data_IF_661098073290
#
_entry.id   IF_661098073290
#
_cell.length_a   1.000
_cell.length_b   1.000
_cell.length_c   1.000
_cell.angle_alpha   90.00
_cell.angle_beta   90.00
_cell.angle_gamma   90.00
#
_symmetry.space_group_name_H-M   'P 1'
#
loop_
_entity.id
_entity.type
_entity.pdbx_description
1 polymer ?
#
# COMPACT_ATOMS: atom_id res chain seq x y z
N UNK A 1 26.08 28.32 -7.67
CA UNK A 1 24.50 28.70 -7.75
C UNK A 1 23.82 27.50 -7.14
N UNK A 2 23.91 27.32 -5.91
CA UNK A 2 22.90 26.28 -4.88
C UNK A 2 21.16 26.73 -5.75
N UNK A 3 20.85 26.12 -6.50
CA UNK A 3 19.40 25.68 -6.53
C UNK A 3 18.66 25.44 -5.30
N UNK A 4 18.40 26.69 -4.20
CA UNK A 4 17.28 26.48 -3.47
C UNK A 4 15.93 25.70 -3.64
N UNK A 5 16.20 24.17 -3.12
CA UNK A 5 15.08 23.43 -3.42
C UNK A 5 13.72 23.82 -2.49
N UNK A 6 12.99 24.91 -3.46
CA UNK A 6 11.72 25.11 -2.55
C UNK A 6 10.59 24.45 -2.17
N UNK A 7 11.28 24.08 -0.54
CA UNK A 7 10.06 23.11 -0.14
C UNK A 7 8.69 23.19 -0.03
N UNK A 8 8.03 23.31 -0.90
CA UNK A 8 6.42 23.48 -0.27
C UNK A 8 5.33 22.60 -0.19
N UNK A 9 6.31 21.82 1.69
CA UNK A 9 5.83 21.50 2.39
C UNK A 9 5.63 21.86 3.63
N UNK A 10 4.46 22.03 4.28
CA UNK A 10 4.05 23.29 5.42
C UNK A 10 5.06 21.81 6.54
N UNK A 11 5.54 22.34 7.76
CA UNK A 11 6.47 21.64 8.56
C UNK A 11 5.61 20.45 8.75
N UNK A 12 4.18 20.05 8.71
CA UNK A 12 3.87 19.08 9.11
C UNK A 12 4.13 17.67 8.17
N UNK A 13 3.89 18.16 6.77
CA UNK A 13 4.04 17.51 5.86
C UNK A 13 5.41 16.67 5.56
N UNK A 14 6.42 17.04 6.27
CA UNK A 14 7.55 16.44 6.74
C UNK A 14 7.91 15.85 7.66
N UNK A 15 6.91 16.65 8.82
CA UNK A 15 6.91 15.11 9.96
C UNK A 15 6.42 13.72 9.63
N UNK A 16 4.94 13.87 8.66
CA UNK A 16 4.27 13.07 8.46
C UNK A 16 5.35 11.83 7.50
N UNK A 17 6.48 12.55 6.94
CA UNK A 17 7.13 12.11 5.84
C UNK A 17 7.90 10.77 7.07
N UNK A 18 8.76 11.75 7.23
CA UNK A 18 10.24 11.23 9.01
C UNK A 18 9.19 10.32 9.52
N UNK A 19 8.40 10.29 9.85
CA UNK A 19 7.42 9.18 10.66
C UNK A 19 6.97 8.25 10.00
N UNK A 20 6.84 8.32 8.87
CA UNK A 20 6.72 6.90 7.90
C UNK A 20 7.99 6.50 7.57
N UNK A 21 8.88 7.19 7.15
CA UNK A 21 10.30 6.59 7.07
C UNK A 21 10.60 5.75 8.39
N UNK A 22 10.67 6.01 9.89
CA UNK A 22 11.11 5.76 10.78
C UNK A 22 9.93 4.38 10.68
N UNK A 23 8.83 4.28 10.58
CA UNK A 23 7.73 3.21 10.89
C UNK A 23 8.37 2.20 9.82
N UNK A 24 8.47 2.76 8.29
CA UNK A 24 9.04 1.29 7.73
C UNK A 24 9.90 0.77 7.91
N UNK A 25 11.00 1.34 9.06
CA UNK A 25 12.11 0.25 9.05
C UNK A 25 11.63 -1.45 10.06
N UNK A 26 10.38 -0.91 10.40
CA UNK A 26 9.73 -2.42 11.39
C UNK A 26 8.62 -3.14 10.60
N UNK A 27 8.38 -2.18 9.32
CA UNK A 27 6.93 -3.17 8.59
C UNK A 27 7.63 -4.17 7.73
N UNK A 28 6.90 -5.18 7.25
CA UNK A 28 7.13 -5.88 6.41
C UNK A 28 6.23 -5.91 5.10
N UNK A 29 5.06 -5.51 5.56
CA UNK A 29 4.52 -5.06 4.15
C UNK A 29 4.10 -3.86 4.08
N UNK A 30 3.83 -3.17 2.67
CA UNK A 30 3.09 -1.79 2.76
C UNK A 30 1.71 -2.19 1.63
N UNK A 31 0.61 -1.28 2.75
CA UNK A 31 -1.07 -1.54 1.98
C UNK A 31 -0.85 -0.15 1.38
N UNK A 32 -1.02 0.03 -0.08
CA UNK A 32 -1.16 1.41 -0.46
C UNK A 32 -2.68 1.33 -0.89
N UNK A 33 -3.55 2.26 -0.31
CA UNK A 33 -4.51 2.13 -0.54
C UNK A 33 -4.90 3.84 -1.82
N UNK A 34 -5.64 3.38 -2.97
CA UNK A 34 -6.13 4.22 -3.93
C UNK A 34 -7.56 4.20 -3.91
N UNK A 35 -7.86 5.42 -5.08
CA UNK A 35 -9.30 5.13 -5.08
C UNK A 35 -9.29 5.05 -6.59
N UNK A 36 -10.15 3.51 -7.10
CA UNK A 36 -9.94 2.85 -7.87
C UNK A 36 -11.05 3.47 -9.23
N UNK A 37 -11.41 4.82 -9.41
CA UNK A 37 -12.30 5.32 -9.79
C UNK A 37 -10.67 6.52 -10.62
N UNK A 38 -9.57 6.47 -10.03
CA UNK A 38 -8.49 7.75 -10.62
C UNK A 38 -7.23 7.09 -10.24
N UNK A 39 -6.99 5.51 -10.56
CA UNK A 39 -5.65 5.30 -9.25
C UNK A 39 -4.61 5.27 -9.66
N UNK A 40 -4.14 6.01 -10.67
CA UNK A 40 -3.06 6.72 -10.84
C UNK A 40 -2.80 8.15 -10.55
N UNK A 41 -3.73 8.68 -10.70
CA UNK A 41 -4.21 10.02 -9.85
C UNK A 41 -3.75 10.34 -8.17
N UNK A 42 -4.74 9.07 -7.67
CA UNK A 42 -4.32 8.69 -6.30
C UNK A 42 -3.07 8.15 -5.55
N UNK A 43 -2.80 7.89 -6.32
CA UNK A 43 -1.34 7.65 -5.76
C UNK A 43 -0.45 8.65 -5.45
N UNK A 44 0.35 8.54 -4.19
CA UNK A 44 1.54 9.46 -4.26
C UNK A 44 3.25 8.96 -4.69
N UNK A 45 3.65 9.45 -4.89
CA UNK A 45 4.74 9.88 -5.47
C UNK A 45 5.41 9.16 -4.02
N UNK A 46 5.50 10.06 -3.12
CA UNK A 46 6.14 9.80 -2.10
C UNK A 46 6.31 8.33 -1.62
N UNK A 47 5.28 7.53 -1.41
CA UNK A 47 4.99 6.66 -1.15
C UNK A 47 5.57 5.24 -1.76
N UNK A 48 6.16 4.93 -2.98
CA UNK A 48 6.54 4.71 -4.18
C UNK A 48 8.06 4.91 -3.78
N UNK A 49 8.85 5.80 -3.51
CA UNK A 49 10.11 6.22 -3.17
C UNK A 49 10.90 5.73 -1.63
N UNK A 50 9.62 5.89 -0.68
CA UNK A 50 9.76 5.31 0.81
C UNK A 50 9.70 3.63 0.65
N UNK A 51 8.66 3.47 0.03
CA UNK A 51 8.56 1.35 -0.17
C UNK A 51 9.64 1.05 -0.68
N UNK A 52 10.45 1.40 -1.59
CA UNK A 52 10.91 0.74 -2.44
C UNK A 52 11.71 -0.57 -2.08
N UNK A 53 12.07 -0.96 -0.87
CA UNK A 53 12.78 -2.30 -0.45
C UNK A 53 11.80 -3.24 0.57
N UNK A 54 10.56 -2.48 0.26
CA UNK A 54 9.37 -3.11 0.86
C UNK A 54 7.85 -4.13 -0.23
N UNK A 55 7.93 -5.23 0.54
CA UNK A 55 6.95 -5.91 -0.06
C UNK A 55 5.60 -4.95 -0.02
N UNK A 56 4.87 -4.59 -1.28
CA UNK A 56 3.77 -3.91 -1.12
C UNK A 56 2.62 -4.28 -2.49
N UNK A 57 1.05 -3.80 -1.61
CA UNK A 57 -0.01 -4.21 -1.95
C UNK A 57 -0.16 -2.89 -2.34
N UNK A 58 -1.17 -2.81 -3.97
CA UNK A 58 -1.86 -1.85 -4.29
C UNK A 58 -3.01 -2.10 -4.16
N UNK A 59 -4.37 -1.41 -3.23
CA UNK A 59 -5.16 -1.83 -2.69
C UNK A 59 -6.33 -0.68 -3.62
N UNK A 60 -7.15 -1.25 -4.96
CA UNK A 60 -8.25 -0.15 -5.66
C UNK A 60 -9.48 -0.19 -4.60
N UNK A 61 -9.88 0.83 -3.95
CA UNK A 61 -10.67 0.77 -2.40
C UNK A 61 -11.71 1.55 -3.88
N UNK A 62 -13.06 1.47 -3.08
CA UNK A 62 -14.57 1.73 -3.79
C UNK A 62 -14.66 1.67 -5.11
N UNK A 63 -14.05 0.05 -5.46
CA UNK A 63 -13.91 -0.60 -6.80
C UNK A 63 -15.70 -0.83 -6.67
N UNK A 64 -16.75 -0.66 -5.85
CA UNK A 64 -18.21 -0.99 -6.92
C UNK A 64 -18.49 0.41 -7.12
N UNK A 65 -17.90 1.03 -7.49
CA UNK A 65 -17.38 2.18 -8.05
C UNK A 65 -17.47 2.19 -9.97
N UNK A 66 -16.75 1.33 -9.96
CA UNK A 66 -15.81 1.02 -11.36
C UNK A 66 -16.16 -0.32 -11.81
N UNK A 67 -16.05 -0.22 -12.76
CA UNK A 67 -16.60 -1.36 -13.76
C UNK A 67 -15.42 -2.65 -13.92
N UNK A 68 -15.87 -3.89 -14.00
CA UNK A 68 -15.16 -4.56 -13.72
C UNK A 68 -13.72 -4.56 -14.77
N UNK A 69 -13.85 -4.75 -15.85
CA UNK A 69 -13.32 -4.43 -16.64
C UNK A 69 -11.83 -3.19 -16.80
N UNK A 70 -12.47 -2.20 -16.22
CA UNK A 70 -11.38 -1.23 -15.89
C UNK A 70 -10.74 -1.40 -14.60
N UNK A 71 -11.26 -2.23 -13.71
CA UNK A 71 -10.39 -2.51 -12.19
C UNK A 71 -9.58 -3.57 -12.53
N UNK A 72 -9.93 -4.54 -13.71
CA UNK A 72 -9.00 -5.57 -14.41
C UNK A 72 -7.52 -4.85 -15.48
N UNK A 73 -7.83 -3.95 -15.97
CA UNK A 73 -6.85 -3.09 -16.76
C UNK A 73 -6.27 -2.18 -15.56
N UNK A 74 -6.62 -1.97 -14.15
CA UNK A 74 -5.55 -1.41 -13.58
C UNK A 74 -4.76 -2.31 -13.03
N UNK A 75 -5.25 -3.20 -12.60
CA UNK A 75 -4.55 -4.05 -11.78
C UNK A 75 -3.47 -4.73 -12.87
N UNK A 76 -3.76 -4.99 -13.85
CA UNK A 76 -2.73 -5.32 -15.04
C UNK A 76 -1.16 -4.29 -15.07
N UNK A 77 -2.11 -3.51 -15.27
CA UNK A 77 -0.82 -1.82 -15.72
C UNK A 77 -0.18 -1.61 -14.29
N UNK A 78 -0.26 -2.05 -12.81
CA UNK A 78 -0.02 -2.06 -11.93
C UNK A 78 1.39 -3.08 -11.70
N UNK A 79 0.77 -4.43 -12.10
CA UNK A 79 1.70 -4.89 -12.14
C UNK A 79 2.72 -5.33 -13.42
N UNK A 80 2.39 -4.70 -14.36
CA UNK A 80 3.11 -4.74 -15.28
C UNK A 80 4.70 -3.57 -15.39
N UNK A 81 3.77 -2.45 -14.92
CA UNK A 81 4.75 -1.24 -14.14
C UNK A 81 5.76 -1.08 -12.95
N UNK A 82 5.70 -2.59 -12.43
CA UNK A 82 6.21 -3.45 -10.89
C UNK A 82 6.01 -2.32 -10.36
N UNK A 83 4.56 -1.75 -9.87
CA UNK A 83 4.45 -0.75 -8.66
C UNK A 83 3.90 -1.19 -7.69
N UNK A 84 3.25 -2.77 -8.01
CA UNK A 84 3.28 -3.69 -6.40
C UNK A 84 3.86 -4.79 -6.90
N UNK A 85 4.29 -5.71 -5.61
CA UNK A 85 3.74 -7.43 -5.61
C UNK A 85 2.52 -7.39 -5.94
N UNK A 86 1.55 -7.31 -5.23
CA UNK A 86 0.12 -7.67 -5.45
C UNK A 86 -1.22 -6.53 -5.52
N UNK A 87 -1.90 -6.10 -6.60
CA UNK A 87 -3.07 -5.78 -6.22
C UNK A 87 -4.50 -6.18 -6.25
N UNK A 88 -5.32 -5.67 -5.80
CA UNK A 88 -6.61 -6.15 -4.92
C UNK A 88 -7.57 -5.11 -4.79
N UNK A 89 -8.75 -5.27 -5.42
CA UNK A 89 -10.03 -4.65 -5.94
C UNK A 89 -10.66 -4.28 -4.93
N UNK A 90 -11.22 -3.89 -4.16
CA UNK A 90 -11.75 -4.04 -2.60
C UNK A 90 -13.04 -2.31 -2.71
N UNK A 91 -13.85 -2.73 -1.94
CA UNK A 91 -14.87 -2.19 -1.30
C UNK A 91 -15.37 -1.98 0.40
N UNK A 92 -14.18 -0.84 0.83
CA UNK A 92 -14.57 -0.52 2.18
C UNK A 92 -16.05 -0.03 3.17
N UNK A 93 -16.78 0.16 1.76
CA UNK A 93 -18.10 0.48 1.87
C UNK A 93 -19.26 -0.78 2.12
N UNK A 94 -18.92 -1.69 0.96
CA UNK A 94 -19.51 -2.73 0.97
C UNK A 94 -18.62 -3.97 2.03
N UNK A 95 -17.88 -3.78 2.03
CA UNK A 95 -17.44 -5.09 3.03
C UNK A 95 -16.55 -6.21 1.68
N UNK A 96 -16.94 -5.95 0.38
CA UNK A 96 -16.37 -6.76 -0.60
C UNK A 96 -14.56 -6.62 -0.72
N UNK A 97 -14.43 -7.87 -0.81
CA UNK A 97 -12.63 -8.38 -1.05
C UNK A 97 -12.33 -8.72 -0.05
N UNK A 98 -13.07 -7.90 1.34
CA UNK A 98 -11.66 -7.95 2.18
C UNK A 98 -10.82 -9.25 2.50
N UNK A 99 -11.53 -10.27 2.34
CA UNK A 99 -10.87 -11.99 2.39
C UNK A 99 -9.55 -11.92 1.77
N UNK A 100 -10.02 -11.15 0.37
CA UNK A 100 -8.81 -11.78 -0.95
C UNK A 100 -7.95 -10.63 -1.01
N UNK A 101 -7.74 -9.35 -0.17
CA UNK A 101 -6.81 -8.52 0.65
C UNK A 101 -6.17 -9.23 2.16
N UNK A 102 -6.95 -9.93 2.93
CA UNK A 102 -5.72 -10.86 4.01
C UNK A 102 -5.06 -11.78 3.05
N UNK A 103 -5.39 -12.54 2.15
CA UNK A 103 -5.22 -13.85 1.24
C UNK A 103 -3.52 -13.14 0.35
N UNK A 104 -4.17 -12.25 -0.40
CA UNK A 104 -2.91 -11.11 -0.35
C UNK A 104 -1.73 -10.64 0.22
N UNK A 105 -1.80 -10.56 1.52
CA UNK A 105 -1.24 -10.36 2.78
C UNK A 105 -0.14 -10.90 2.81
N UNK A 106 -1.08 -12.75 3.06
CA UNK A 106 -0.33 -14.02 3.68
C UNK A 106 0.67 -14.43 2.39
N UNK A 107 0.06 -14.19 1.43
CA UNK A 107 0.99 -15.04 0.14
C UNK A 107 2.18 -14.08 -0.02
N UNK A 108 1.86 -12.67 0.01
CA UNK A 108 3.16 -11.90 -0.32
C UNK A 108 4.14 -11.57 1.23
N UNK A 109 3.67 -12.28 2.19
CA UNK A 109 5.01 -12.43 3.45
C UNK A 109 5.46 -13.65 3.87
N UNK A 110 4.63 -14.57 3.04
CA UNK A 110 5.01 -16.00 3.20
C UNK A 110 6.43 -16.02 3.05
N UNK A 111 7.34 -15.85 1.82
CA UNK A 111 8.85 -16.06 1.48
C UNK A 111 9.43 -15.63 3.01
N UNK A 112 9.30 -14.04 3.66
CA UNK A 112 9.90 -13.85 5.03
C UNK A 112 9.29 -14.62 6.12
N UNK A 113 8.36 -14.93 6.43
CA UNK A 113 7.07 -15.81 7.68
C UNK A 113 8.49 -16.96 7.37
N UNK A 114 8.42 -18.07 6.22
CA UNK A 114 9.27 -19.19 5.85
C UNK A 114 10.79 -18.80 6.62
N UNK A 115 11.46 -17.84 6.09
CA UNK A 115 12.49 -17.64 6.50
C UNK A 115 12.66 -17.31 7.94
N UNK A 116 12.00 -16.63 8.84
CA UNK A 116 12.46 -16.62 10.10
C UNK A 116 11.53 -17.69 11.20
N UNK A 117 10.64 -19.01 10.51
CA UNK A 117 10.65 -19.88 10.96
C UNK A 117 12.12 -21.11 10.92
N UNK A 118 12.36 -21.02 10.33
CA UNK A 118 13.36 -21.55 9.70
C UNK A 118 14.72 -21.27 10.64
N UNK A 119 14.79 -19.79 10.96
CA UNK A 119 15.58 -19.36 11.90
C UNK A 119 15.27 -19.66 13.63
N UNK A 120 14.25 -21.09 13.25
CA UNK A 120 13.87 -20.67 14.86
C UNK A 120 12.21 -19.83 15.75
N UNK A 121 12.33 -19.14 15.44
CA UNK A 121 11.01 -17.90 16.02
C UNK A 121 10.26 -19.03 15.76
N UNK A 122 9.24 -19.16 16.98
CA UNK A 122 7.55 -19.86 17.60
C UNK A 122 6.49 -19.26 16.82
N UNK A 123 6.64 -17.80 16.90
CA UNK A 123 5.81 -16.78 16.23
C UNK A 123 6.00 -15.58 15.59
N UNK A 124 5.57 -15.78 14.44
CA UNK A 124 6.20 -14.83 13.30
C UNK A 124 4.92 -13.90 13.07
N UNK A 125 4.49 -12.72 13.23
CA UNK A 125 3.50 -11.94 12.40
C UNK A 125 4.01 -10.61 11.79
N UNK A 126 3.00 -10.73 10.85
CA UNK A 126 3.31 -9.86 9.79
C UNK A 126 3.21 -8.83 10.06
N UNK A 127 3.59 -7.30 9.88
CA UNK A 127 3.93 -6.03 10.28
C UNK A 127 3.25 -5.32 9.08
N UNK A 128 2.26 -4.54 9.00
CA UNK A 128 1.80 -4.06 8.27
C UNK A 128 1.37 -2.52 8.10
N UNK A 129 1.83 -1.63 7.06
CA UNK A 129 1.45 -0.21 7.39
C UNK A 129 0.57 0.08 5.96
N UNK A 130 -0.70 0.72 6.77
CA UNK A 130 -1.54 0.97 5.60
C UNK A 130 -1.41 2.73 5.19
N UNK A 131 -0.99 3.19 3.92
CA UNK A 131 -1.14 4.37 3.25
C UNK A 131 -1.65 5.36 2.21
N UNK A 132 -1.92 5.83 1.97
CA UNK A 132 -2.36 6.86 0.88
C UNK A 132 -3.24 7.69 1.25
N UNK A 133 -3.23 9.08 -0.06
CA UNK A 133 -3.70 10.65 0.31
C UNK A 133 -5.04 10.62 1.06
N UNK A 134 -5.73 11.37 1.51
CA UNK A 134 -6.63 11.51 2.66
C UNK A 134 -7.81 11.23 1.63
N UNK A 135 -8.98 10.55 1.88
CA UNK A 135 -10.28 10.22 1.77
C UNK A 135 -10.20 8.83 0.68
N UNK A 136 -9.38 7.83 0.14
CA UNK A 136 -9.22 6.96 -0.08
C UNK A 136 -9.59 5.89 0.59
N UNK A 137 -10.14 6.00 2.15
CA UNK A 137 -10.65 5.14 2.70
C UNK A 137 -9.96 4.28 3.67
N UNK A 138 -8.90 4.84 4.29
CA UNK A 138 -8.06 3.96 4.64
C UNK A 138 -8.44 4.13 5.95
N UNK A 139 -9.30 4.32 6.69
CA UNK A 139 -9.72 4.54 8.12
C UNK A 139 -10.90 3.45 8.23
N UNK A 140 -11.76 3.33 7.21
CA UNK A 140 -12.64 2.13 6.93
C UNK A 140 -12.28 0.69 6.48
N UNK A 141 -11.12 0.55 6.06
CA UNK A 141 -10.11 -0.47 5.70
C UNK A 141 -9.84 -1.25 7.38
N UNK A 142 -9.60 -0.38 7.93
CA UNK A 142 -8.67 -0.52 9.42
C UNK A 142 -9.78 -0.66 10.66
N UNK A 143 -10.91 -0.61 10.36
CA UNK A 143 -11.84 -0.67 11.53
C UNK A 143 -12.90 -2.11 11.26
#
# INVERSE_FOLDING_TARGET
MSMTQINWYPGHMKKTKDLIEENLKLIDVVLEIVDARIPLSSKNPNIASLSKNKKRIIVLNKSDLVSKQELDKWKKYFKEQDFADEVVEMSAETGYNVKKLYEAIEFVSKERKEKLLKKGLKKVSTRIIVLGIPNVGKCKINK
#
